data_IF_903491137994
#
_entry.id   IF_903491137994
#
_cell.length_a   1.000
_cell.length_b   1.000
_cell.length_c   1.000
_cell.angle_alpha   90.00
_cell.angle_beta   90.00
_cell.angle_gamma   90.00
#
_symmetry.space_group_name_H-M   'P 1'
#
loop_
_entity.id
_entity.type
_entity.pdbx_description
1 polymer ?
#
# COMPACT_ATOMS: atom_id res chain seq x y z
N UNK A 1 10.43 -1.75 -11.84
CA UNK A 1 10.12 -3.34 -10.80
C UNK A 1 10.56 -3.45 -9.68
N UNK A 2 10.44 -3.65 -8.60
CA UNK A 2 10.41 -4.46 -7.34
C UNK A 2 10.15 -5.58 -7.51
N UNK A 3 11.18 -6.66 -6.91
CA UNK A 3 10.82 -7.75 -7.05
C UNK A 3 11.57 -8.96 -5.91
N UNK A 4 11.09 -9.56 -5.37
CA UNK A 4 11.29 -10.87 -4.27
C UNK A 4 10.95 -12.07 -4.61
N UNK A 5 11.89 -12.48 -4.87
CA UNK A 5 12.08 -13.98 -5.21
C UNK A 5 12.35 -15.04 -4.37
N UNK A 6 11.28 -15.80 -3.62
CA UNK A 6 11.70 -16.86 -2.46
C UNK A 6 12.16 -16.36 -1.35
N UNK A 7 11.99 -15.34 -0.86
CA UNK A 7 12.73 -14.49 -0.32
C UNK A 7 12.33 -15.49 1.32
N UNK A 8 13.56 -15.80 2.21
CA UNK A 8 13.12 -16.88 3.89
C UNK A 8 14.28 -15.40 4.53
N UNK A 9 14.05 -15.53 5.47
CA UNK A 9 14.25 -14.43 6.38
C UNK A 9 14.10 -14.98 8.03
N UNK A 10 14.95 -15.12 9.08
CA UNK A 10 14.86 -15.81 10.33
C UNK A 10 15.79 -14.89 11.20
N UNK A 11 15.13 -14.52 11.96
CA UNK A 11 16.08 -14.16 13.37
C UNK A 11 15.97 -14.99 14.70
N UNK A 12 16.89 -14.50 15.24
CA UNK A 12 17.73 -15.47 16.69
C UNK A 12 17.24 -16.61 16.73
N UNK A 13 17.45 -17.42 15.26
CA UNK A 13 17.29 -18.90 14.98
C UNK A 13 15.81 -19.34 15.16
N UNK A 14 15.11 -19.14 15.49
CA UNK A 14 13.56 -19.78 15.60
C UNK A 14 12.79 -18.94 14.77
N UNK A 15 12.54 -17.27 14.96
CA UNK A 15 11.15 -16.34 14.40
C UNK A 15 11.96 -16.20 12.80
N UNK A 16 10.96 -16.95 11.93
CA UNK A 16 10.95 -16.91 10.66
C UNK A 16 9.85 -15.82 10.15
N UNK A 17 10.79 -14.69 9.85
CA UNK A 17 10.04 -13.30 9.92
C UNK A 17 9.69 -13.42 8.44
N UNK A 18 9.86 -13.45 7.17
CA UNK A 18 9.94 -14.14 6.03
C UNK A 18 10.13 -15.73 5.22
N UNK A 19 8.72 -16.31 5.22
CA UNK A 19 9.17 -17.67 4.86
C UNK A 19 9.10 -18.12 3.37
N UNK A 20 9.68 -18.03 2.56
CA UNK A 20 9.44 -18.41 0.91
C UNK A 20 8.09 -17.17 0.27
N UNK A 21 9.23 -15.45 0.88
CA UNK A 21 7.93 -14.64 0.44
C UNK A 21 8.27 -14.16 -1.55
N UNK A 22 7.43 -14.21 -2.22
CA UNK A 22 7.57 -13.64 -3.38
C UNK A 22 6.74 -12.54 -3.68
N UNK A 23 7.15 -11.44 -4.18
CA UNK A 23 6.13 -10.51 -4.26
C UNK A 23 6.98 -9.38 -5.64
N UNK A 24 6.15 -9.11 -6.38
CA UNK A 24 6.16 -8.37 -7.58
C UNK A 24 5.64 -6.62 -7.55
N UNK A 25 6.16 -5.64 -7.36
CA UNK A 25 5.78 -4.00 -7.72
C UNK A 25 5.84 -4.05 -9.19
N UNK A 26 5.02 -3.80 -9.93
CA UNK A 26 5.06 -3.58 -11.40
C UNK A 26 5.61 -1.74 -11.30
N UNK A 27 6.44 -1.70 -12.01
CA UNK A 27 7.40 -0.33 -12.72
C UNK A 27 5.81 0.82 -12.74
N UNK A 28 6.20 1.59 -12.08
CA UNK A 28 5.38 3.04 -11.99
C UNK A 28 3.66 2.49 -11.06
N UNK A 29 3.59 1.73 -10.63
CA UNK A 29 2.72 1.35 -10.03
C UNK A 29 2.78 2.16 -8.60
N UNK A 30 1.71 1.66 -7.81
CA UNK A 30 1.15 2.36 -6.30
C UNK A 30 1.04 1.20 -5.79
N UNK A 31 1.57 0.35 -5.28
CA UNK A 31 1.49 -0.86 -4.71
C UNK A 31 1.35 -0.88 -2.94
N UNK A 32 0.18 -1.21 -2.77
CA UNK A 32 -0.35 -1.44 -1.03
C UNK A 32 0.02 -2.93 -0.27
N UNK A 33 1.27 -3.18 0.14
CA UNK A 33 1.34 -4.28 0.61
C UNK A 33 0.37 -3.96 2.37
N UNK A 34 -0.37 -4.84 2.58
CA UNK A 34 -1.14 -5.02 3.42
C UNK A 34 -1.22 -6.12 4.48
N UNK A 35 -1.32 -6.13 5.58
CA UNK A 35 -1.29 -7.39 7.09
C UNK A 35 -0.84 -6.89 8.33
N UNK A 36 -1.58 -7.46 9.14
CA UNK A 36 -1.52 -7.15 10.53
C UNK A 36 -0.02 -7.01 11.46
N UNK A 37 -0.04 -6.53 12.13
CA UNK A 37 1.00 -6.45 13.38
C UNK A 37 1.88 -7.82 13.25
N UNK A 38 3.12 -7.87 13.07
CA UNK A 38 4.13 -9.00 13.06
C UNK A 38 3.84 -9.96 11.56
N UNK A 39 2.88 -9.61 10.58
CA UNK A 39 2.61 -10.39 9.02
C UNK A 39 4.10 -10.27 8.40
N UNK A 40 5.27 -9.45 9.12
CA UNK A 40 6.49 -9.30 7.87
C UNK A 40 6.35 -8.16 6.81
N UNK A 41 5.70 -7.10 7.09
CA UNK A 41 5.91 -6.18 6.00
C UNK A 41 7.27 -5.71 6.12
N UNK A 42 7.49 -4.62 7.38
CA UNK A 42 8.87 -3.96 7.45
C UNK A 42 9.79 -4.69 7.65
N UNK A 43 9.93 -6.28 7.48
CA UNK A 43 10.63 -7.08 7.66
C UNK A 43 11.23 -7.15 5.48
N UNK A 44 9.89 -7.43 4.69
CA UNK A 44 10.12 -7.49 3.73
C UNK A 44 10.62 -5.62 3.29
N UNK A 45 10.15 -4.95 3.35
CA UNK A 45 10.75 -3.25 3.18
C UNK A 45 12.31 -3.72 3.41
N UNK A 46 12.72 -3.78 4.20
CA UNK A 46 14.06 -3.70 5.38
C UNK A 46 15.07 -4.40 3.82
N UNK A 47 14.31 -5.54 3.02
CA UNK A 47 15.56 -6.31 2.63
C UNK A 47 15.19 -5.65 0.65
N UNK A 48 14.08 -4.78 0.74
CA UNK A 48 14.13 -4.19 -0.85
C UNK A 48 14.95 -2.50 -0.23
N UNK A 49 15.00 -2.13 0.75
CA UNK A 49 15.50 -1.25 0.97
C UNK A 49 17.09 -1.19 1.19
N UNK A 50 17.61 -2.62 1.14
CA UNK A 50 18.62 -3.40 1.27
C UNK A 50 19.07 -3.26 2.59
N UNK A 51 18.45 -2.86 3.60
CA UNK A 51 18.96 -2.92 5.26
C UNK A 51 19.18 -4.18 5.70
N UNK A 52 18.54 -5.28 4.98
CA UNK A 52 18.63 -6.68 5.48
C UNK A 52 19.27 -7.74 4.45
N UNK A 53 20.13 -8.45 4.72
CA UNK A 53 20.43 -9.63 3.82
C UNK A 53 19.36 -10.38 3.77
N UNK A 54 18.69 -11.15 2.98
CA UNK A 54 18.05 -12.63 2.56
C UNK A 54 18.67 -13.72 3.74
N UNK A 55 18.43 -14.44 4.15
CA UNK A 55 19.21 -16.28 4.05
C UNK A 55 18.94 -16.75 3.03
N UNK A 56 18.01 -16.79 2.10
CA UNK A 56 17.65 -17.39 0.46
C UNK A 56 16.73 -16.62 -0.12
N UNK A 57 16.43 -16.85 -1.69
CA UNK A 57 16.32 -16.37 -2.72
C UNK A 57 17.03 -14.73 -3.20
N UNK A 58 16.02 -14.02 -3.94
CA UNK A 58 16.76 -12.80 -4.03
C UNK A 58 16.09 -11.58 -4.15
N UNK A 59 16.87 -10.60 -3.90
CA UNK A 59 15.55 -8.92 -3.63
C UNK A 59 16.05 -8.32 -5.14
N UNK A 60 15.68 -7.96 -5.99
CA UNK A 60 16.19 -6.80 -7.14
C UNK A 60 15.31 -5.99 -7.22
N UNK A 61 15.85 -4.95 -7.98
CA UNK A 61 15.62 -3.44 -7.91
C UNK A 61 15.37 -3.32 -9.70
N UNK A 62 14.85 -3.37 -10.41
CA UNK A 62 14.94 -2.80 -12.13
C UNK A 62 16.12 -3.95 -12.76
N UNK A 63 15.94 -5.03 -12.13
CA UNK A 63 16.60 -6.22 -12.18
C UNK A 63 18.16 -6.37 -11.65
N UNK A 64 17.94 -5.48 -10.76
CA UNK A 64 19.65 -5.15 -10.13
C UNK A 64 19.80 -5.63 -8.67
N UNK A 65 20.04 -6.61 -8.01
CA UNK A 65 20.48 -7.03 -6.85
C UNK A 65 20.87 -5.61 -5.89
N UNK A 66 20.14 -5.80 -4.70
CA UNK A 66 19.79 -4.56 -3.96
C UNK A 66 21.18 -4.45 -2.64
N UNK A 67 21.44 -5.45 -1.90
CA UNK A 67 21.85 -5.36 -0.95
C UNK A 67 23.23 -5.06 -1.24
N UNK A 68 23.91 -4.16 -0.48
CA UNK A 68 25.31 -3.58 -0.67
C UNK A 68 25.70 -2.91 -2.08
N UNK A 69 24.82 -2.51 -2.79
CA UNK A 69 24.12 -1.77 -3.66
C UNK A 69 24.11 -0.33 -3.61
N UNK A 70 25.23 0.43 -3.58
CA UNK A 70 25.16 2.26 -4.19
C UNK A 70 24.15 2.55 -5.12
N UNK A 71 24.12 2.07 -5.89
CA UNK A 71 23.77 2.65 -7.33
C UNK A 71 22.16 2.48 -7.26
N UNK A 72 21.89 1.15 -7.15
CA UNK A 72 20.60 0.88 -6.51
C UNK A 72 19.87 1.67 -5.36
N UNK A 73 20.54 1.50 -4.13
CA UNK A 73 19.87 1.95 -3.22
C UNK A 73 20.13 4.00 -3.27
N UNK A 74 20.65 4.97 -4.23
CA UNK A 74 20.49 6.06 -4.31
C UNK A 74 19.53 6.51 -5.40
N UNK A 75 18.68 5.34 -6.00
CA UNK A 75 17.43 5.25 -6.88
C UNK A 75 15.99 5.38 -5.62
N UNK A 76 16.38 5.22 -4.39
CA UNK A 76 14.82 4.88 -3.13
C UNK A 76 15.22 5.67 -2.34
N UNK A 77 13.78 6.29 -2.27
CA UNK A 77 13.68 7.19 -1.03
C UNK A 77 12.84 5.85 -0.16
N UNK A 78 12.92 6.37 0.78
CA UNK A 78 12.47 5.42 2.16
C UNK A 78 12.11 6.41 3.60
N UNK A 79 11.24 5.72 3.54
CA UNK A 79 10.42 6.62 5.10
C UNK A 79 10.17 5.57 6.05
N UNK A 80 10.63 4.92 7.16
CA UNK A 80 10.66 4.30 8.17
C UNK A 80 9.49 4.64 9.03
N UNK A 81 8.50 3.35 9.37
CA UNK A 81 7.65 4.05 10.52
C UNK A 81 8.34 4.41 11.60
N UNK A 82 9.37 4.01 12.45
CA UNK A 82 9.99 4.67 13.27
C UNK A 82 11.17 5.75 12.77
N UNK A 83 10.70 6.64 13.09
CA UNK A 83 11.80 7.75 12.21
C UNK A 83 12.71 8.52 13.69
N UNK A 84 13.33 7.07 14.41
CA UNK A 84 13.81 7.77 15.54
C UNK A 84 15.70 8.03 15.04
N UNK A 85 16.07 7.95 13.91
CA UNK A 85 17.23 8.24 12.87
C UNK A 85 17.19 9.92 12.62
N UNK A 86 16.57 11.18 13.22
CA UNK A 86 16.29 11.98 12.56
C UNK A 86 17.00 12.68 14.00
N UNK A 87 18.31 11.95 14.76
CA UNK A 87 18.23 12.48 15.98
C UNK A 87 18.92 13.48 16.55
N UNK A 88 19.16 14.62 15.36
CA UNK A 88 20.32 15.86 16.43
C UNK A 88 19.82 16.73 15.61
N UNK A 89 19.88 16.89 13.91
CA UNK A 89 19.92 17.90 13.36
C UNK A 89 18.64 18.45 13.07
N UNK A 90 18.71 19.68 12.37
CA UNK A 90 17.87 20.59 11.66
C UNK A 90 17.27 19.95 10.95
N UNK A 91 16.45 20.35 10.16
CA UNK A 91 15.47 19.72 8.78
C UNK A 91 17.04 20.81 7.49
N UNK A 92 17.44 21.71 7.90
CA UNK A 92 18.50 22.30 6.92
C UNK A 92 19.82 22.03 7.00
N UNK A 93 20.51 21.08 7.77
CA UNK A 93 21.24 20.38 7.72
C UNK A 93 21.03 19.23 7.14
N UNK A 94 19.51 18.66 7.48
CA UNK A 94 19.47 17.28 6.83
C UNK A 94 19.34 17.30 5.38
N UNK A 95 18.64 18.18 4.83
CA UNK A 95 18.98 18.80 3.53
C UNK A 95 20.48 19.41 2.69
N UNK A 96 21.23 19.78 3.01
CA UNK A 96 22.34 19.82 3.01
C UNK A 96 22.98 18.54 2.75
N UNK A 97 23.41 17.94 3.71
CA UNK A 97 23.60 16.47 3.66
C UNK A 97 23.01 15.59 2.97
N UNK A 98 21.31 15.35 2.30
CA UNK A 98 21.15 14.76 1.22
C UNK A 98 21.30 15.25 0.22
N UNK A 99 21.41 16.48 0.15
CA UNK A 99 22.35 17.06 -1.56
C UNK A 99 23.63 17.06 -1.67
N UNK A 100 24.21 16.19 -0.69
CA UNK A 100 25.95 15.95 -0.57
C UNK A 100 25.71 14.36 -1.23
N UNK A 101 24.71 13.80 -0.55
CA UNK A 101 24.58 11.77 -0.56
C UNK A 101 24.06 11.67 -1.54
N UNK A 102 23.09 12.40 -2.33
CA UNK A 102 21.98 12.11 -3.67
C UNK A 102 21.86 12.91 -4.83
N UNK A 103 22.58 12.73 -6.16
CA UNK A 103 22.91 13.12 -6.58
C UNK A 103 21.76 14.29 -7.37
N UNK A 104 20.38 12.81 -7.86
CA UNK A 104 19.16 13.87 -7.40
C UNK A 104 18.75 14.94 -6.80
N UNK A 105 19.22 14.60 -5.80
CA UNK A 105 18.35 15.92 -5.20
C UNK A 105 18.02 17.18 -5.87
N UNK A 106 16.27 17.48 -5.77
CA UNK A 106 16.46 18.51 -6.14
C UNK A 106 15.89 19.44 -5.64
N UNK A 107 17.00 20.89 -5.50
CA UNK A 107 16.79 21.81 -5.26
C UNK A 107 15.34 22.82 -5.03
N UNK A 108 14.90 22.78 -6.30
CA UNK A 108 13.54 23.70 -6.82
C UNK A 108 12.32 23.06 -5.80
N UNK A 109 12.46 21.63 -6.37
CA UNK A 109 11.43 20.79 -5.53
C UNK A 109 11.55 21.00 -3.68
N UNK A 110 12.04 20.74 -3.30
CA UNK A 110 12.89 21.14 -2.07
C UNK A 110 12.33 22.56 -1.59
N UNK A 111 12.35 23.41 -2.27
CA UNK A 111 11.83 24.99 -1.92
C UNK A 111 10.06 25.24 -2.25
N UNK A 112 9.62 24.43 -3.26
CA UNK A 112 8.08 24.30 -3.51
C UNK A 112 7.89 23.82 -2.35
N UNK A 113 8.25 22.66 -1.93
CA UNK A 113 7.42 22.08 -0.74
C UNK A 113 7.57 22.55 0.20
N UNK A 114 8.29 23.76 0.95
CA UNK A 114 8.54 24.36 1.74
C UNK A 114 6.93 25.02 2.47
N UNK A 115 5.88 25.53 1.14
CA UNK A 115 4.76 25.97 1.55
C UNK A 115 3.84 25.09 1.72
N UNK A 116 4.29 23.92 1.49
CA UNK A 116 3.45 22.61 1.44
C UNK A 116 3.63 22.28 3.18
N UNK A 117 5.11 21.85 3.17
CA UNK A 117 4.76 21.55 4.82
C UNK A 117 4.65 22.53 6.40
N UNK A 118 5.50 23.31 5.66
CA UNK A 118 5.21 24.86 6.58
C UNK A 118 5.94 24.49 7.53
N UNK A 119 6.86 24.01 7.97
CA UNK A 119 7.90 23.25 8.95
C UNK A 119 9.16 24.42 9.13
N UNK A 120 9.76 25.26 10.35
CA UNK A 120 10.69 25.93 10.65
C UNK A 120 12.25 25.21 10.40
N UNK A 121 12.86 25.12 9.25
CA UNK A 121 13.40 24.07 8.56
C UNK A 121 14.82 24.69 9.86
N UNK A 122 15.01 25.43 10.52
CA UNK A 122 16.15 26.10 11.81
C UNK A 122 15.69 25.19 13.14
N UNK A 123 14.48 24.85 13.45
CA UNK A 123 14.18 24.03 14.34
C UNK A 123 14.85 22.62 14.49
N UNK A 124 15.63 22.42 15.59
CA UNK A 124 15.89 20.83 15.46
C UNK A 124 14.78 19.83 15.82
N UNK A 125 15.17 18.94 14.74
CA UNK A 125 14.18 17.88 14.53
C UNK A 125 13.44 16.84 16.00
N UNK A 126 14.00 17.20 17.03
CA UNK A 126 14.02 16.22 18.15
C UNK A 126 12.91 17.45 18.83
N UNK A 127 12.70 18.57 18.35
CA UNK A 127 11.28 19.01 18.79
C UNK A 127 10.29 19.11 18.27
N UNK A 128 10.16 18.43 16.94
CA UNK A 128 8.76 18.24 16.15
C UNK A 128 8.20 17.40 17.00
N UNK A 129 6.80 17.51 17.05
CA UNK A 129 5.92 16.27 17.29
C UNK A 129 6.15 15.16 16.33
N UNK A 130 6.03 13.94 16.23
CA UNK A 130 5.83 12.79 15.60
C UNK A 130 5.27 12.87 14.33
N UNK A 131 4.07 13.81 14.42
CA UNK A 131 3.27 13.90 12.90
C UNK A 131 4.64 15.23 11.75
N UNK A 132 5.15 16.07 12.84
CA UNK A 132 5.84 16.89 11.92
C UNK A 132 7.22 16.56 11.71
N UNK A 133 8.10 15.25 12.32
CA UNK A 133 8.31 14.75 12.21
C UNK A 133 8.37 13.64 10.76
N UNK A 134 7.25 13.25 10.66
CA UNK A 134 6.77 12.66 9.45
C UNK A 134 6.85 13.69 8.18
N UNK A 135 6.60 14.74 8.27
CA UNK A 135 6.51 15.86 7.48
C UNK A 135 7.52 15.94 7.05
N UNK A 136 8.74 16.23 8.06
CA UNK A 136 10.14 16.53 7.33
C UNK A 136 10.77 15.12 6.61
N UNK A 137 10.30 14.25 7.13
CA UNK A 137 10.93 13.29 6.35
C UNK A 137 10.00 13.02 4.97
N UNK A 138 8.95 13.58 4.60
CA UNK A 138 7.85 13.41 2.90
C UNK A 138 9.02 14.39 2.90
N UNK A 139 8.82 15.68 3.28
CA UNK A 139 9.80 16.89 2.42
C UNK A 139 11.18 16.59 1.89
N UNK A 140 12.08 15.96 2.88
CA UNK A 140 13.38 15.39 2.56
C UNK A 140 12.98 14.27 1.25
N UNK A 141 12.79 13.49 1.34
CA UNK A 141 12.35 11.92 0.37
C UNK A 141 11.92 12.67 -0.79
N UNK A 142 10.55 13.59 -0.98
CA UNK A 142 10.19 13.82 -2.17
C UNK A 142 11.23 14.60 -2.63
N UNK A 143 11.79 15.08 -2.04
CA UNK A 143 13.12 16.19 -2.76
C UNK A 143 14.16 15.12 -3.72
N UNK A 144 14.34 14.05 -3.12
CA UNK A 144 15.13 13.13 -3.93
C UNK A 144 14.95 12.79 -5.20
N UNK A 145 13.49 13.19 -5.77
CA UNK A 145 12.93 12.03 -7.06
C UNK A 145 13.47 10.86 -6.91
N UNK A 146 13.21 10.27 -6.08
CA UNK A 146 13.20 8.60 -6.36
C UNK A 146 12.49 7.80 -7.09
N UNK A 147 13.04 7.53 -8.19
CA UNK A 147 12.35 5.79 -8.86
C UNK A 147 11.57 5.25 -8.15
N UNK A 148 12.04 5.14 -7.20
CA UNK A 148 11.44 3.93 -5.98
C UNK A 148 11.00 4.88 -4.62
N UNK A 149 9.89 4.88 -4.10
CA UNK A 149 9.37 5.38 -3.02
C UNK A 149 8.83 4.19 -2.13
N UNK A 150 9.33 3.72 -1.00
CA UNK A 150 9.12 2.78 -0.22
C UNK A 150 8.92 3.55 0.86
N UNK A 151 7.65 3.33 1.59
CA UNK A 151 7.03 3.66 2.83
C UNK A 151 6.13 2.85 3.67
N UNK A 152 6.99 2.78 4.96
CA UNK A 152 6.18 1.66 6.25
C UNK A 152 5.73 2.91 7.03
N UNK A 153 4.13 2.36 7.07
CA UNK A 153 3.20 2.71 8.02
C UNK A 153 3.52 4.44 8.00
N UNK A 154 3.56 5.31 6.53
CA UNK A 154 3.58 6.67 6.57
C UNK A 154 2.77 7.49 7.24
N UNK A 155 1.47 7.05 7.18
CA UNK A 155 -0.11 7.82 7.35
C UNK A 155 -0.31 7.66 8.54
N UNK A 156 0.03 7.24 9.79
CA UNK A 156 -0.12 6.66 10.85
C UNK A 156 0.43 7.97 11.74
N UNK A 157 -1.01 8.60 12.39
CA UNK A 157 -0.60 9.64 13.18
C UNK A 157 -0.88 10.84 12.90
N UNK A 158 -0.92 11.08 11.37
CA UNK A 158 -1.66 12.42 10.44
C UNK A 158 -2.91 12.27 10.10
N UNK A 159 -3.05 13.74 10.28
CA UNK A 159 -4.13 14.10 10.41
C UNK A 159 -4.81 14.33 8.64
N UNK A 160 -5.73 13.97 8.73
CA UNK A 160 -6.85 13.60 7.01
C UNK A 160 -6.39 14.75 6.14
N UNK A 161 -6.21 15.58 5.96
CA UNK A 161 -6.05 16.99 5.30
C UNK A 161 -4.27 16.48 4.66
N UNK A 162 -3.58 16.71 6.21
CA UNK A 162 -1.87 16.62 5.58
C UNK A 162 -2.03 15.15 4.83
N UNK A 163 -2.84 13.77 5.01
CA UNK A 163 -2.65 12.64 4.62
C UNK A 163 -2.78 12.46 3.21
N UNK A 164 -3.77 12.95 2.54
CA UNK A 164 -4.63 13.66 1.27
C UNK A 164 -3.71 14.70 0.44
N UNK A 165 -3.06 15.51 1.10
CA UNK A 165 -1.81 16.30 0.64
C UNK A 165 -0.38 15.73 0.17
N UNK A 166 -0.31 14.61 1.07
CA UNK A 166 1.06 14.05 0.71
C UNK A 166 0.58 12.74 -0.12
N UNK A 167 -0.49 12.19 -0.07
CA UNK A 167 -0.81 11.29 -1.31
C UNK A 167 -0.78 11.83 -3.00
N UNK A 168 -1.37 13.52 -2.92
CA UNK A 168 -1.90 13.76 -4.20
C UNK A 168 -0.17 14.24 -4.70
N UNK A 169 1.02 14.53 -3.58
CA UNK A 169 2.68 14.75 -4.30
C UNK A 169 3.31 13.10 -4.81
N UNK A 170 3.06 12.33 -4.01
CA UNK A 170 3.16 10.83 -4.71
C UNK A 170 2.70 10.80 -6.04
N UNK A 171 1.48 10.59 -6.05
CA UNK A 171 0.58 10.53 -7.17
C UNK A 171 1.05 11.35 -8.18
N UNK A 172 1.51 12.73 -8.15
CA UNK A 172 1.88 13.19 -8.83
C UNK A 172 3.81 13.25 -9.55
N UNK A 173 4.28 12.63 -8.73
CA UNK A 173 5.29 11.76 -8.92
C UNK A 173 5.40 10.79 -9.75
N UNK A 174 4.26 9.54 -9.70
CA UNK A 174 4.06 8.23 -10.02
C UNK A 174 3.41 9.12 -11.87
N UNK A 175 2.61 9.65 -12.13
CA UNK A 175 2.32 10.08 -13.13
C UNK A 175 3.42 11.19 -14.07
N UNK A 176 4.26 11.80 -13.21
CA UNK A 176 4.82 12.81 -14.02
C UNK A 176 6.29 12.26 -14.26
N UNK A 177 6.85 11.27 -12.92
CA UNK A 177 8.27 10.73 -13.31
C UNK A 177 8.32 9.24 -13.28
N UNK A 178 7.15 8.50 -13.39
CA UNK A 178 7.30 7.34 -13.60
C UNK A 178 7.73 6.47 -11.73
N UNK A 179 7.46 7.71 -10.97
CA UNK A 179 7.94 6.57 -9.84
C UNK A 179 7.49 5.52 -9.20
N UNK A 180 7.75 4.23 -8.61
CA UNK A 180 7.29 3.37 -8.27
C UNK A 180 7.02 3.72 -7.03
N UNK A 181 5.84 3.34 -6.43
CA UNK A 181 5.32 3.48 -4.62
C UNK A 181 5.03 2.13 -3.90
N UNK A 182 5.85 1.61 -3.06
CA UNK A 182 5.48 0.67 -2.53
C UNK A 182 4.82 1.31 -0.73
N UNK A 183 3.89 0.92 -0.63
CA UNK A 183 3.51 1.67 0.65
C UNK A 183 2.61 0.50 2.07
N UNK A 184 3.34 -0.11 3.34
CA UNK A 184 3.17 -0.63 4.20
C UNK A 184 1.87 0.24 4.96
N UNK A 185 0.55 -0.69 5.22
CA UNK A 185 -0.45 -0.61 5.84
C UNK A 185 -1.06 -1.79 6.74
N UNK A 186 -1.33 -1.86 7.82
CA UNK A 186 -2.82 -2.63 8.43
C UNK A 186 -3.99 -2.29 8.45
N UNK A 187 -4.31 -1.22 7.62
CA UNK A 187 -5.38 -0.52 7.16
C UNK A 187 -5.79 -0.31 6.01
N UNK A 188 -6.45 -1.46 5.01
CA UNK A 188 -6.98 -1.25 3.77
C UNK A 188 -7.51 -0.47 3.26
N UNK A 189 -8.76 1.23 4.28
CA UNK A 189 -9.28 2.06 3.49
C UNK A 189 -8.04 2.90 3.37
N UNK A 190 -7.05 3.01 3.67
CA UNK A 190 -6.06 4.31 3.52
C UNK A 190 -5.49 3.60 2.42
N UNK A 191 -5.29 2.78 1.94
CA UNK A 191 -4.90 2.72 0.95
C UNK A 191 -5.72 2.01 -0.79
N UNK A 192 -7.26 2.18 -0.49
CA UNK A 192 -8.08 1.84 -1.32
C UNK A 192 -8.35 3.16 -2.50
N UNK A 193 -7.99 4.56 -2.15
CA UNK A 193 -8.11 6.02 -3.12
C UNK A 193 -6.51 5.55 -3.94
N UNK A 194 -5.70 5.07 -3.45
CA UNK A 194 -4.54 5.14 -4.14
C UNK A 194 -3.55 4.46 -4.63
N UNK A 195 -3.70 2.97 -4.33
CA UNK A 195 -3.67 1.86 -4.89
C UNK A 195 -3.89 1.58 -6.43
N UNK A 196 -2.85 1.16 -6.69
CA UNK A 196 -3.49 0.30 -8.18
C UNK A 196 -3.14 -1.21 -8.06
N UNK A 197 -2.18 -1.61 -7.19
CA UNK A 197 -2.25 -2.97 -7.22
C UNK A 197 -2.28 -3.75 -5.16
N UNK A 198 -2.30 -4.64 -4.62
CA UNK A 198 -2.52 -4.98 -3.63
C UNK A 198 -1.41 -6.13 -3.25
N UNK A 199 -0.91 -6.30 -2.11
CA UNK A 199 -0.62 -7.65 -1.28
C UNK A 199 -0.92 -7.78 -0.35
N UNK A 200 -1.50 -8.92 0.33
CA UNK A 200 -1.91 -9.18 1.27
C UNK A 200 -0.77 -10.19 2.22
N UNK A 201 -0.22 -9.82 3.45
CA UNK A 201 0.68 -10.67 3.89
C UNK A 201 0.59 -11.17 4.96
N UNK A 202 0.30 -12.54 5.39
CA UNK A 202 0.20 -13.05 6.72
C UNK A 202 1.20 -14.04 7.14
N UNK A 203 1.91 -14.01 8.48
CA UNK A 203 2.73 -14.81 8.61
C UNK A 203 4.46 -14.72 7.82
N UNK A 204 4.52 -14.36 7.36
CA UNK A 204 5.80 -14.19 6.38
C UNK A 204 5.60 -14.88 4.76
N UNK A 205 4.53 -15.22 4.68
CA UNK A 205 4.00 -15.31 3.32
C UNK A 205 3.02 -14.37 2.72
N UNK A 206 3.04 -14.61 1.60
CA UNK A 206 1.85 -13.58 0.56
C UNK A 206 0.92 -14.45 0.31
N UNK A 207 -0.65 -14.09 0.72
CA UNK A 207 -1.57 -14.80 0.64
C UNK A 207 -2.59 -14.27 -0.35
N UNK A 208 -2.51 -13.18 -1.18
CA UNK A 208 -2.92 -12.69 -2.28
C UNK A 208 -1.96 -11.73 -2.88
N UNK A 209 -2.24 -11.67 -4.09
CA UNK A 209 -1.18 -10.62 -5.44
C UNK A 209 -1.94 -10.53 -6.56
N UNK A 210 -2.53 -8.96 -5.91
CA UNK A 210 -3.84 -8.55 -7.46
C UNK A 210 -3.46 -7.22 -7.49
N UNK A 211 -4.12 -6.85 -8.84
CA UNK A 211 -4.94 -5.58 -9.50
C UNK A 211 -5.85 -5.14 -8.97
N UNK A 212 -5.84 -3.61 -8.26
CA UNK A 212 -7.06 -3.59 -8.02
C UNK A 212 -8.37 -3.75 -9.24
N UNK A 213 -7.67 -3.37 -10.59
CA UNK A 213 -8.90 -4.04 -11.45
C UNK A 213 -9.50 -4.94 -11.66
N UNK A 214 -8.12 -6.13 -11.48
CA UNK A 214 -8.67 -7.88 -11.68
C UNK A 214 -9.55 -8.07 -10.42
N UNK A 215 -9.75 -7.34 -9.10
CA UNK A 215 -10.24 -7.49 -8.09
C UNK A 215 -11.97 -7.08 -8.32
N UNK A 216 -11.93 -5.77 -8.61
CA UNK A 216 -13.04 -5.42 -9.20
C UNK A 216 -14.56 -5.82 -9.99
N UNK A 217 -13.39 -6.15 -11.40
CA UNK A 217 -13.92 -7.28 -12.35
C UNK A 217 -14.48 -8.13 -11.77
N UNK A 218 -14.30 -8.66 -10.40
CA UNK A 218 -14.78 -10.59 -10.41
C UNK A 218 -15.55 -10.34 -9.45
N UNK A 219 -16.17 -9.05 -9.00
CA UNK A 219 -16.87 -8.98 -7.65
C UNK A 219 -17.97 -7.71 -8.04
N UNK A 220 -19.25 -8.04 -7.88
CA UNK A 220 -20.32 -7.20 -7.60
C UNK A 220 -21.36 -7.28 -6.24
N UNK A 221 -21.41 -5.82 -5.91
CA UNK A 221 -22.52 -5.64 -4.79
C UNK A 221 -23.80 -5.39 -5.33
N UNK A 222 -24.99 -5.59 -4.98
CA UNK A 222 -25.96 -5.12 -5.81
C UNK A 222 -26.86 -4.95 -4.47
N UNK A 223 -27.48 -3.60 -4.44
CA UNK A 223 -28.95 -3.37 -3.50
C UNK A 223 -30.20 -3.57 -4.50
N UNK A 224 -30.95 -4.43 -3.89
CA UNK A 224 -32.21 -4.83 -4.99
C UNK A 224 -33.22 -4.83 -3.88
N UNK A 225 -34.57 -4.35 -4.36
CA UNK A 225 -35.67 -4.53 -3.68
C UNK A 225 -36.71 -6.12 -5.04
N UNK A 226 -36.61 -6.90 -4.81
CA UNK A 226 -38.19 -7.81 -5.16
C UNK A 226 -38.46 -8.52 -4.53
N UNK A 227 -39.73 -9.00 -5.68
CA UNK A 227 -41.02 -9.88 -4.35
C UNK A 227 -41.08 -11.00 -5.66
N UNK A 228 -39.97 -11.21 -6.57
CA UNK A 228 -39.80 -12.67 -7.44
C UNK A 228 -38.60 -13.08 -6.93
N UNK A 229 -38.05 -14.42 -6.69
CA UNK A 229 -36.88 -15.64 -7.10
C UNK A 229 -36.30 -14.91 -7.55
N UNK A 230 -34.40 -14.89 -7.51
CA UNK A 230 -33.17 -14.68 -7.81
C UNK A 230 -33.10 -15.42 -8.45
N UNK A 231 -32.33 -15.15 -9.85
CA UNK A 231 -32.10 -16.17 -10.47
C UNK A 231 -31.44 -17.30 -9.92
N UNK A 232 -30.90 -18.74 -10.30
CA UNK A 232 -30.57 -19.64 -9.74
C UNK A 232 -28.51 -19.69 -9.84
N UNK A 233 -28.63 -19.30 -11.29
CA UNK A 233 -27.30 -18.78 -12.57
C UNK A 233 -26.43 -17.58 -11.58
N UNK A 234 -27.15 -17.33 -10.12
CA UNK A 234 -26.04 -16.46 -9.60
C UNK A 234 -25.61 -16.47 -8.62
N UNK A 235 -23.86 -16.48 -8.60
CA UNK A 235 -23.42 -17.13 -7.43
C UNK A 235 -22.86 -16.30 -6.93
N UNK A 236 -24.37 -16.15 -5.53
CA UNK A 236 -24.21 -15.78 -4.34
C UNK A 236 -23.38 -15.86 -3.56
N UNK A 237 -22.30 -14.87 -3.07
CA UNK A 237 -21.51 -14.97 -1.99
C UNK A 237 -21.62 -14.86 -0.43
N UNK A 238 -22.82 -13.80 -0.81
CA UNK A 238 -23.21 -13.19 0.81
C UNK A 238 -24.46 -12.57 -0.10
N UNK A 239 -25.40 -12.38 1.39
CA UNK A 239 -26.53 -12.25 1.01
C UNK A 239 -27.12 -11.66 2.54
N UNK A 240 -27.36 -10.17 2.79
CA UNK A 240 -28.21 -9.86 4.06
C UNK A 240 -29.30 -9.01 3.16
N UNK A 241 -30.42 -8.62 4.32
CA UNK A 241 -31.52 -7.74 4.51
C UNK A 241 -31.42 -6.58 5.38
N UNK A 242 -32.28 -5.13 4.99
CA UNK A 242 -32.35 -4.81 5.93
C UNK A 242 -34.03 -3.84 5.32
N UNK A 243 -34.97 -4.32 6.27
CA UNK A 243 -36.44 -4.47 5.38
C UNK A 243 -36.75 -4.56 4.52
N UNK A 244 -37.11 -4.33 3.32
CA UNK A 244 -37.60 -4.73 1.51
C UNK A 244 -36.21 -4.95 0.87
N UNK A 245 -34.72 -3.96 1.45
CA UNK A 245 -34.08 -3.93 0.72
C UNK A 245 -32.65 -5.25 1.20
N UNK A 246 -32.43 -5.83 -0.23
CA UNK A 246 -31.47 -7.20 0.24
C UNK A 246 -30.01 -6.55 -0.64
N UNK A 247 -29.15 -6.86 0.44
CA UNK A 247 -27.85 -6.66 -0.45
C UNK A 247 -27.60 -7.89 -0.49
N UNK A 248 -26.64 -8.34 -2.08
CA UNK A 248 -25.79 -9.20 -2.76
C UNK A 248 -24.65 -8.95 -2.64
N UNK A 249 -23.54 -9.46 -2.51
CA UNK A 249 -22.42 -9.88 -3.24
C UNK A 249 -22.13 -10.81 -3.68
N UNK A 250 -21.54 -11.08 -4.87
CA UNK A 250 -22.15 -11.65 -6.37
C UNK A 250 -20.89 -12.03 -6.81
N UNK A 251 -20.57 -13.08 -7.38
CA UNK A 251 -19.37 -12.88 -8.33
C UNK A 251 -19.59 -13.22 -9.26
N UNK A 252 -18.69 -12.30 -10.55
CA UNK A 252 -19.12 -12.14 -11.76
C UNK A 252 -18.92 -10.67 -12.44
N UNK A 253 -18.91 -10.51 -13.74
CA UNK A 253 -18.58 -9.59 -14.11
C UNK A 253 -20.40 -8.44 -14.25
N UNK A 254 -20.28 -6.94 -13.56
CA UNK A 254 -21.02 -6.19 -13.21
C UNK A 254 -21.86 -6.33 -14.75
N UNK A 255 -21.59 -6.61 -15.72
CA UNK A 255 -23.06 -6.69 -17.02
C UNK A 255 -23.83 -7.88 -16.87
N UNK A 256 -22.81 -8.45 -16.94
CA UNK A 256 -23.65 -10.12 -16.35
C UNK A 256 -24.53 -10.34 -15.49
N UNK A 257 -24.09 -9.94 -14.41
CA UNK A 257 -24.91 -10.04 -13.09
C UNK A 257 -26.19 -8.62 -12.90
N UNK A 258 -26.07 -7.60 -13.64
CA UNK A 258 -27.06 -6.65 -14.05
C UNK A 258 -28.45 -7.32 -14.82
N UNK A 259 -27.84 -7.87 -16.21
CA UNK A 259 -29.04 -8.74 -16.89
C UNK A 259 -29.04 -9.70 -16.31
N UNK A 260 -28.67 -10.33 -15.79
CA UNK A 260 -29.22 -11.76 -15.04
C UNK A 260 -30.26 -11.25 -13.93
N UNK A 261 -30.04 -10.56 -13.12
CA UNK A 261 -30.93 -9.73 -11.98
C UNK A 261 -32.12 -9.46 -12.68
N UNK A 262 -31.82 -8.46 -13.59
CA UNK A 262 -33.29 -8.19 -14.56
C UNK A 262 -34.36 -8.80 -15.18
N UNK A 263 -33.96 -10.08 -15.27
CA UNK A 263 -34.80 -11.12 -15.11
C UNK A 263 -36.11 -11.75 -14.11
N UNK A 264 -35.44 -10.95 -12.84
CA UNK A 264 -36.20 -11.00 -11.81
C UNK A 264 -37.60 -9.75 -11.32
N UNK A 265 -37.19 -8.50 -12.55
CA UNK A 265 -37.90 -7.64 -12.64
C UNK A 265 -38.08 -6.88 -10.92
N UNK A 266 -36.80 -6.35 -10.49
CA UNK A 266 -36.79 -6.01 -9.89
C UNK A 266 -37.14 -4.40 -9.34
N UNK A 267 -38.11 -4.02 -7.94
CA UNK A 267 -38.53 -2.47 -8.26
C UNK A 267 -36.67 -1.39 -7.96
N UNK A 268 -36.22 -2.05 -7.55
CA UNK A 268 -34.90 -1.31 -7.45
C UNK A 268 -33.90 -2.13 -7.59
N UNK A 269 -32.90 -1.90 -8.36
CA UNK A 269 -31.81 -2.72 -8.90
C UNK A 269 -30.41 -1.11 -8.54
N UNK A 270 -29.56 -1.53 -7.81
CA UNK A 270 -28.37 -0.27 -7.92
C UNK A 270 -27.36 -1.57 -7.48
N UNK A 271 -26.41 -1.42 -8.80
CA UNK A 271 -24.78 -1.58 -8.48
C UNK A 271 -23.87 -0.69 -7.72
N UNK A 272 -23.25 -1.06 -6.74
CA UNK A 272 -22.34 -0.56 -5.54
C UNK A 272 -21.26 -1.31 -5.90
N UNK A 273 -19.83 -0.06 -5.94
CA UNK A 273 -18.67 -0.81 -5.53
C UNK A 273 -18.37 -1.43 -4.33
N UNK A 274 -17.58 -2.17 -4.39
CA UNK A 274 -17.46 -3.06 -2.86
C UNK A 274 -16.29 -2.23 -2.58
N UNK A 275 -15.73 -1.87 -1.39
CA UNK A 275 -14.15 -1.86 -0.59
C UNK A 275 -13.80 -3.19 -0.59
N UNK A 276 -12.44 -2.43 -0.73
CA UNK A 276 -11.23 -3.37 -0.60
C UNK A 276 -11.26 -4.33 0.32
N UNK A 277 -12.01 -3.74 1.75
CA UNK A 277 -11.87 -4.91 3.07
C UNK A 277 -13.34 -6.17 2.72
N UNK A 278 -13.86 -5.42 1.75
CA UNK A 278 -15.30 -6.37 1.44
C UNK A 278 -15.09 -7.63 0.44
N UNK A 279 -13.57 -6.63 -0.60
CA UNK A 279 -13.60 -7.75 -1.63
C UNK A 279 -12.64 -8.79 -0.92
N UNK A 280 -12.00 -8.43 -0.21
CA UNK A 280 -10.45 -9.55 0.85
C UNK A 280 -11.78 -10.70 1.53
N UNK A 281 -12.76 -10.17 2.20
CA UNK A 281 -13.37 -11.07 2.88
C UNK A 281 -13.57 -12.55 1.96
N UNK A 282 -14.39 -12.03 0.88
CA UNK A 282 -14.72 -12.91 0.32
C UNK A 282 -13.65 -13.75 -0.68
N UNK A 283 -12.47 -13.11 -0.94
CA UNK A 283 -11.56 -13.83 -1.38
C UNK A 283 -10.89 -14.70 -0.43
N UNK A 284 -10.68 -14.22 0.20
CA UNK A 284 -10.02 -15.13 1.41
C UNK A 284 -10.84 -16.00 2.12
N UNK A 285 -12.13 -15.58 2.45
CA UNK A 285 -13.09 -16.81 3.33
C UNK A 285 -13.09 -17.94 2.65
N UNK A 286 -12.82 -18.05 1.02
CA UNK A 286 -12.80 -19.45 0.76
C UNK A 286 -11.54 -20.24 0.89
N UNK A 287 -10.78 -20.15 1.66
CA UNK A 287 -9.51 -20.33 1.86
C UNK A 287 -9.22 -20.98 3.67
N UNK A 288 -10.04 -20.44 4.33
CA UNK A 288 -10.44 -21.23 5.65
C UNK A 288 -8.95 -20.21 6.69
N UNK A 289 -9.01 -18.96 6.32
CA UNK A 289 -8.63 -18.04 7.11
C UNK A 289 -9.70 -16.99 7.61
N UNK A 290 -9.57 -16.73 9.07
CA UNK A 290 -10.45 -15.73 9.80
C UNK A 290 -9.60 -14.29 9.30
N UNK A 291 -10.71 -13.86 8.40
CA UNK A 291 -10.21 -12.30 7.64
C UNK A 291 -10.16 -11.25 8.17
N UNK A 292 -11.57 -11.68 9.55
CA UNK A 292 -11.87 -10.34 10.73
C UNK A 292 -10.19 -10.02 11.68
N UNK A 293 -9.55 -11.40 11.55
CA UNK A 293 -8.25 -11.27 12.27
C UNK A 293 -7.23 -10.36 11.48
N UNK A 294 -7.73 -10.53 10.22
CA UNK A 294 -5.95 -10.14 9.60
C UNK A 294 -6.23 -8.82 9.00
N UNK A 295 -7.94 -8.01 9.24
CA UNK A 295 -7.95 -6.78 8.10
C UNK A 295 -8.45 -5.45 8.82
N UNK A 296 -9.18 -6.14 10.30
CA UNK A 296 -9.77 -5.18 11.42
C UNK A 296 -8.83 -5.41 12.54
#
# INVERSE_FOLDING_TARGET
MIELSHVTKTFGGATRALDDLTLTVPQGAVYGLVGSNGAGKTTAIRHITGIFRQDSGSVTIGGLPVYENPAVKSRIGYIPDDLGVFGGGTLRELAAFYRTMYPRFDAKRYAALRDVFRLDEATPLRRFSKGMQKHAAFWLTLSLRPDYLVLDEPVDGLDPVMRRQIWSLALEDVAGYGTTVLVSSHNLRELEDICDHVGIMHMGHMLLERSLSDLQDNFVKVQLVTENPLPQSLQILHESALGRVQTLILRGDPQTVADELAASAPMLCDLLPLSLEEIFIYELGGTGYDVKNLVL
#
